data_IF_456402286120
#
_entry.id   IF_456402286120
#
_cell.length_a   1.000
_cell.length_b   1.000
_cell.length_c   1.000
_cell.angle_alpha   90.00
_cell.angle_beta   90.00
_cell.angle_gamma   90.00
#
_symmetry.space_group_name_H-M   'P 1'
#
loop_
_entity.id
_entity.type
_entity.pdbx_description
1 polymer ?
#
# COMPACT_ATOMS: atom_id res chain seq x y z
N UNK A 1 -22.30 -30.10 -45.69
CA UNK A 1 -22.27 -29.29 -45.15
C UNK A 1 -23.17 -28.20 -45.55
N UNK A 2 -24.46 -28.02 -44.73
CA UNK A 2 -25.54 -27.26 -45.67
C UNK A 2 -25.76 -25.68 -44.74
N UNK A 3 -25.09 -24.92 -45.75
CA UNK A 3 -24.68 -23.31 -45.65
C UNK A 3 -26.29 -22.74 -45.27
N UNK A 4 -26.56 -22.64 -43.80
CA UNK A 4 -27.27 -21.94 -43.16
C UNK A 4 -27.63 -20.27 -43.73
N UNK A 5 -28.27 -19.64 -44.64
CA UNK A 5 -28.35 -18.49 -45.17
C UNK A 5 -29.13 -17.75 -44.64
N UNK A 6 -28.66 -16.91 -43.74
CA UNK A 6 -29.87 -16.24 -42.47
C UNK A 6 -30.82 -14.92 -43.46
N UNK A 7 -31.53 -15.23 -44.03
CA UNK A 7 -32.16 -13.90 -44.62
C UNK A 7 -33.33 -13.02 -43.59
N UNK A 8 -32.58 -12.47 -43.66
CA UNK A 8 -33.47 -11.62 -42.48
C UNK A 8 -33.88 -10.39 -43.18
N UNK A 9 -35.42 -10.39 -43.92
CA UNK A 9 -36.18 -9.60 -44.42
C UNK A 9 -36.42 -8.39 -43.69
N UNK A 10 -35.62 -7.32 -43.02
CA UNK A 10 -36.29 -6.36 -42.48
C UNK A 10 -37.70 -5.99 -43.12
N UNK A 11 -38.90 -5.93 -42.43
CA UNK A 11 -39.93 -5.12 -43.28
C UNK A 11 -39.95 -3.73 -43.41
N UNK A 12 -38.90 -3.08 -43.65
CA UNK A 12 -38.70 -1.34 -43.98
C UNK A 12 -39.86 -1.00 -44.53
N UNK A 13 -41.15 -0.72 -43.69
CA UNK A 13 -42.45 -0.18 -44.16
C UNK A 13 -42.04 1.15 -45.30
N UNK A 14 -42.43 1.12 -46.48
CA UNK A 14 -42.22 2.35 -47.38
C UNK A 14 -42.69 3.97 -46.57
N UNK A 15 -43.75 3.62 -45.52
CA UNK A 15 -44.57 4.45 -45.12
C UNK A 15 -43.94 4.99 -43.53
N UNK A 16 -42.40 4.37 -43.27
CA UNK A 16 -41.56 5.34 -42.02
C UNK A 16 -41.84 6.76 -42.34
N UNK A 17 -41.99 7.79 -42.44
CA UNK A 17 -42.00 9.12 -42.53
C UNK A 17 -41.36 9.70 -41.06
N UNK A 18 -39.91 9.46 -41.39
CA UNK A 18 -39.11 9.84 -40.89
C UNK A 18 -39.85 11.46 -40.02
N UNK A 19 -40.45 11.50 -39.16
CA UNK A 19 -41.24 12.73 -38.55
C UNK A 19 -40.01 13.33 -37.99
N UNK A 20 -40.15 14.61 -37.76
CA UNK A 20 -39.39 15.40 -36.76
C UNK A 20 -39.20 14.73 -35.24
N UNK A 21 -40.14 14.14 -34.81
CA UNK A 21 -40.09 13.76 -33.41
C UNK A 21 -39.13 12.34 -33.03
N UNK A 22 -39.01 11.18 -34.57
CA UNK A 22 -38.01 10.09 -34.35
C UNK A 22 -36.80 10.68 -34.62
N UNK A 23 -36.18 11.89 -35.42
CA UNK A 23 -35.11 12.17 -35.68
C UNK A 23 -34.76 12.99 -33.96
N UNK A 24 -35.23 13.59 -33.44
CA UNK A 24 -35.04 13.71 -32.42
C UNK A 24 -34.59 13.38 -30.95
N UNK A 25 -35.91 11.93 -30.86
CA UNK A 25 -35.43 10.94 -30.21
C UNK A 25 -34.49 10.11 -30.42
N UNK A 26 -33.75 10.29 -31.87
CA UNK A 26 -32.17 9.82 -31.92
C UNK A 26 -31.40 10.35 -31.74
N UNK A 27 -31.87 11.80 -31.60
CA UNK A 27 -30.47 12.36 -31.38
C UNK A 27 -30.51 12.85 -29.64
N UNK A 28 -31.81 12.64 -29.38
CA UNK A 28 -31.26 12.59 -27.96
C UNK A 28 -30.83 10.94 -26.95
N UNK A 29 -30.89 10.32 -27.63
CA UNK A 29 -30.48 8.81 -27.20
C UNK A 29 -28.85 8.97 -27.39
N UNK A 30 -28.34 9.86 -28.52
CA UNK A 30 -26.92 10.10 -29.29
C UNK A 30 -26.51 10.39 -28.01
N UNK A 31 -27.10 11.50 -27.85
CA UNK A 31 -26.45 12.84 -26.86
C UNK A 31 -26.44 12.29 -25.12
N UNK A 32 -27.62 11.63 -24.53
CA UNK A 32 -27.52 10.45 -23.44
C UNK A 32 -25.83 10.22 -23.66
N UNK A 33 -26.39 8.75 -24.57
CA UNK A 33 -25.05 7.77 -24.86
C UNK A 33 -23.30 8.66 -24.82
N UNK A 34 -23.42 9.30 -25.53
CA UNK A 34 -22.23 10.35 -25.95
C UNK A 34 -21.97 10.96 -24.14
N UNK A 35 -22.90 11.27 -23.61
CA UNK A 35 -22.38 11.73 -22.11
C UNK A 35 -22.31 11.05 -21.03
N UNK A 36 -23.06 9.94 -21.06
CA UNK A 36 -22.56 8.96 -20.51
C UNK A 36 -21.21 8.07 -20.40
N UNK A 37 -21.02 8.18 -21.64
CA UNK A 37 -19.62 7.38 -22.54
C UNK A 37 -18.71 8.00 -21.96
N UNK A 38 -18.58 9.70 -22.09
CA UNK A 38 -17.67 10.65 -21.80
C UNK A 38 -17.46 10.76 -19.88
N UNK A 39 -18.58 10.84 -19.71
CA UNK A 39 -18.74 10.70 -17.86
C UNK A 39 -17.88 9.49 -17.26
N UNK A 40 -18.40 8.16 -17.85
CA UNK A 40 -17.49 6.96 -17.06
C UNK A 40 -16.52 7.18 -17.60
N UNK A 41 -15.81 7.43 -18.71
CA UNK A 41 -14.07 7.63 -19.35
C UNK A 41 -13.54 8.25 -18.44
N UNK A 42 -14.38 9.51 -18.35
CA UNK A 42 -13.27 10.69 -17.41
C UNK A 42 -13.58 10.27 -16.25
N UNK A 43 -14.31 9.59 -15.40
CA UNK A 43 -14.70 9.00 -14.15
C UNK A 43 -13.44 7.79 -14.01
N UNK A 44 -13.30 7.29 -14.91
CA UNK A 44 -12.76 5.85 -14.71
C UNK A 44 -11.24 6.09 -15.04
N UNK A 45 -11.24 6.86 -15.61
CA UNK A 45 -9.49 7.40 -15.92
C UNK A 45 -8.97 8.09 -14.36
N UNK A 46 -10.11 9.15 -14.02
CA UNK A 46 -9.24 9.94 -13.32
C UNK A 46 -8.86 8.82 -11.61
N UNK A 47 -9.95 8.53 -11.55
CA UNK A 47 -10.47 7.77 -10.43
C UNK A 47 -9.78 6.69 -10.09
N UNK A 48 -9.46 5.51 -11.40
CA UNK A 48 -8.74 3.83 -11.85
C UNK A 48 -7.04 4.80 -12.01
N UNK A 49 -6.81 5.50 -12.95
CA UNK A 49 -5.14 5.92 -12.31
C UNK A 49 -4.65 6.37 -11.03
N UNK A 50 -5.38 7.53 -10.25
CA UNK A 50 -5.36 7.94 -9.20
C UNK A 50 -5.24 6.56 -7.73
N UNK A 51 -5.94 5.83 -8.28
CA UNK A 51 -6.05 4.86 -7.29
C UNK A 51 -4.77 3.27 -7.20
N UNK A 52 -4.88 3.35 -8.49
CA UNK A 52 -3.17 2.67 -8.60
C UNK A 52 -2.43 2.90 -8.50
N UNK A 53 -1.93 4.59 -8.95
CA UNK A 53 -0.78 4.93 -8.20
C UNK A 53 -0.69 5.08 -6.84
N UNK A 54 -1.91 5.74 -6.19
CA UNK A 54 -1.77 5.14 -4.69
C UNK A 54 -1.60 4.11 -3.90
N UNK A 55 -1.94 2.91 -4.25
CA UNK A 55 -2.04 1.74 -4.08
C UNK A 55 -0.46 0.94 -4.53
N UNK A 56 -0.07 1.36 -5.55
CA UNK A 56 1.23 0.72 -6.45
C UNK A 56 2.36 1.53 -5.93
N UNK A 57 1.92 2.66 -5.53
CA UNK A 57 3.52 3.23 -5.21
C UNK A 57 3.46 3.21 -3.45
N UNK A 58 2.39 3.28 -2.74
CA UNK A 58 2.53 2.50 -1.21
C UNK A 58 3.11 1.21 -0.87
N UNK A 59 2.29 0.58 -1.99
CA UNK A 59 3.62 -1.08 -1.68
C UNK A 59 4.86 -1.17 -2.44
N UNK A 60 5.28 -0.05 -3.16
CA UNK A 60 6.76 -0.04 -3.91
C UNK A 60 7.25 0.85 -2.56
N UNK A 61 7.16 1.25 -2.51
CA UNK A 61 7.20 2.69 -1.00
C UNK A 61 7.37 1.59 0.25
N UNK A 62 6.89 0.66 0.67
CA UNK A 62 6.74 0.06 1.46
C UNK A 62 7.52 -1.31 1.58
N UNK A 63 8.16 -1.25 0.01
CA UNK A 63 9.46 -2.47 0.19
C UNK A 63 10.78 -2.27 0.29
N UNK A 64 10.85 -0.57 0.58
CA UNK A 64 12.19 -0.04 0.09
C UNK A 64 12.58 -0.33 1.39
N UNK A 65 14.21 -0.54 1.50
CA UNK A 65 14.61 -0.44 2.71
C UNK A 65 15.14 1.70 2.97
N UNK A 66 14.56 1.46 4.42
CA UNK A 66 14.92 2.95 4.96
C UNK A 66 15.66 2.46 6.20
N UNK A 67 16.29 4.23 6.12
CA UNK A 67 17.59 3.84 7.64
C UNK A 67 16.56 4.57 8.66
N UNK A 68 16.15 4.33 9.71
CA UNK A 68 15.95 4.86 11.27
C UNK A 68 16.25 5.11 12.43
N UNK A 69 16.30 5.98 13.11
CA UNK A 69 16.97 5.96 14.61
C UNK A 69 16.07 5.58 15.52
N UNK A 70 15.93 4.91 16.63
CA UNK A 70 15.48 4.37 17.73
C UNK A 70 16.18 5.10 18.50
N UNK A 71 15.99 5.84 19.52
CA UNK A 71 16.37 6.36 20.57
C UNK A 71 16.27 5.48 21.84
N UNK A 72 16.60 5.15 22.85
CA UNK A 72 16.43 4.11 23.63
C UNK A 72 16.72 4.34 24.94
N UNK A 73 17.09 5.59 25.44
CA UNK A 73 17.64 6.50 26.58
C UNK A 73 16.05 6.75 27.35
N UNK A 74 15.15 6.70 26.93
CA UNK A 74 14.27 5.87 27.76
C UNK A 74 13.42 4.86 28.48
N UNK A 75 14.54 3.60 27.89
CA UNK A 75 14.07 2.73 28.65
C UNK A 75 14.84 2.74 30.21
N UNK A 76 14.01 2.24 31.06
CA UNK A 76 14.56 2.71 32.49
C UNK A 76 15.93 1.22 32.75
N UNK A 77 15.56 -0.01 32.71
CA UNK A 77 16.43 -1.27 32.14
C UNK A 77 17.81 -0.48 31.81
N UNK A 78 18.23 0.56 31.09
CA UNK A 78 19.44 1.34 30.54
C UNK A 78 20.18 1.96 31.43
N UNK A 79 20.95 1.62 31.65
CA UNK A 79 22.45 1.75 32.21
C UNK A 79 23.16 2.65 31.08
N UNK A 80 23.89 3.88 31.32
CA UNK A 80 24.27 4.75 30.48
C UNK A 80 25.56 4.18 30.03
N UNK A 81 26.46 3.43 31.11
CA UNK A 81 27.31 2.41 30.84
C UNK A 81 27.72 1.22 30.22
N UNK A 82 26.26 0.54 29.68
CA UNK A 82 25.96 -0.45 29.30
C UNK A 82 25.74 -0.85 27.41
N UNK A 83 27.11 -1.09 27.35
CA UNK A 83 27.04 -1.00 25.57
C UNK A 83 26.54 -2.56 25.33
N UNK A 84 26.92 -3.89 26.59
CA UNK A 84 25.86 -4.87 26.12
C UNK A 84 24.52 -5.39 26.54
N UNK A 85 23.35 -3.82 27.09
CA UNK A 85 22.32 -4.13 27.17
C UNK A 85 21.50 -3.83 25.85
N UNK A 86 22.49 -2.82 25.18
CA UNK A 86 21.80 -2.27 24.09
C UNK A 86 22.31 -3.04 22.48
N UNK A 87 23.35 -4.00 22.69
CA UNK A 87 23.13 -5.04 21.86
C UNK A 87 22.29 -6.21 22.36
N UNK A 88 22.42 -6.47 23.52
CA UNK A 88 21.63 -7.26 24.01
C UNK A 88 19.89 -7.13 23.70
N UNK A 89 19.68 -5.95 23.14
CA UNK A 89 17.82 -5.16 22.64
C UNK A 89 18.42 -5.35 21.40
N UNK A 90 19.56 -5.07 20.62
CA UNK A 90 19.78 -5.48 19.46
C UNK A 90 19.24 -6.58 18.74
N UNK A 91 19.97 -7.97 19.54
CA UNK A 91 19.62 -9.32 19.51
C UNK A 91 18.14 -9.43 19.36
N UNK A 92 17.42 -9.00 20.81
CA UNK A 92 16.26 -9.20 21.03
C UNK A 92 14.98 -8.90 19.45
N UNK A 93 15.61 -7.98 19.23
CA UNK A 93 14.65 -7.03 17.79
C UNK A 93 14.78 -7.86 17.00
N UNK A 94 16.51 -8.64 16.38
CA UNK A 94 16.61 -9.42 15.47
C UNK A 94 15.87 -10.62 15.31
N UNK A 95 15.38 -11.54 16.68
CA UNK A 95 14.99 -12.94 16.91
C UNK A 95 13.51 -12.65 17.25
N UNK A 96 12.97 -11.73 17.57
CA UNK A 96 11.20 -11.04 17.81
C UNK A 96 10.88 -10.47 16.37
N UNK A 97 11.58 -9.71 15.33
CA UNK A 97 11.30 -8.84 14.36
C UNK A 97 11.35 -9.82 13.18
N UNK A 98 10.93 -9.84 12.03
CA UNK A 98 10.73 -10.53 10.54
C UNK A 98 12.39 -11.62 10.58
N UNK A 99 12.51 -12.40 11.51
CA UNK A 99 13.76 -13.51 11.52
C UNK A 99 14.79 -13.16 10.76
N UNK A 100 14.06 -13.44 9.16
CA UNK A 100 14.58 -14.11 8.08
C UNK A 100 15.15 -12.84 7.70
N UNK A 101 14.25 -11.39 7.32
CA UNK A 101 15.05 -10.44 6.88
C UNK A 101 16.12 -9.29 6.95
N UNK A 102 17.20 -10.18 8.27
CA UNK A 102 18.07 -9.22 9.05
C UNK A 102 19.84 -10.24 8.00
N UNK A 103 20.62 -9.10 8.08
CA UNK A 103 21.77 -9.09 7.39
C UNK A 103 22.39 -10.88 7.94
N UNK A 104 22.14 -11.10 9.18
CA UNK A 104 22.86 -12.32 9.86
C UNK A 104 22.36 -13.55 9.09
N UNK A 105 21.05 -13.49 9.04
CA UNK A 105 20.20 -14.35 8.13
C UNK A 105 20.04 -14.47 6.62
N UNK A 106 20.82 -13.57 6.10
CA UNK A 106 20.99 -13.35 4.40
C UNK A 106 20.22 -12.41 4.31
N UNK A 107 19.47 -12.08 5.02
CA UNK A 107 18.92 -10.93 4.55
C UNK A 107 19.05 -9.44 4.36
N UNK A 108 18.43 -8.19 3.99
CA UNK A 108 18.75 -7.40 3.50
C UNK A 108 18.68 -5.71 4.42
N UNK A 109 18.30 -6.53 6.11
CA UNK A 109 18.04 -5.79 6.79
C UNK A 109 19.13 -5.46 7.86
N UNK A 110 19.35 -4.61 8.42
CA UNK A 110 20.64 -4.27 9.11
C UNK A 110 19.96 -3.07 11.00
N UNK A 111 20.94 -3.89 11.80
CA UNK A 111 20.90 -2.98 12.91
C UNK A 111 22.02 -2.72 13.31
N UNK A 112 22.57 -1.69 13.80
CA UNK A 112 24.15 -1.19 14.61
C UNK A 112 23.58 -0.32 16.01
N UNK A 113 23.96 -0.32 16.85
CA UNK A 113 23.78 0.07 17.68
C UNK A 113 24.62 1.15 18.32
N UNK A 114 24.40 2.62 18.59
CA UNK A 114 25.44 3.59 18.91
C UNK A 114 25.29 4.13 20.35
N UNK A 115 25.99 3.68 21.30
CA UNK A 115 25.78 3.51 22.84
C UNK A 115 26.08 4.90 23.12
N UNK A 116 27.02 5.43 22.75
CA UNK A 116 27.36 7.20 22.56
C UNK A 116 26.30 8.07 22.82
N UNK A 117 24.89 8.19 21.76
CA UNK A 117 23.68 8.81 21.88
C UNK A 117 22.60 7.58 22.07
N UNK A 118 22.85 6.22 23.03
CA UNK A 118 21.51 5.41 23.43
C UNK A 118 20.60 4.60 22.31
N UNK A 119 21.53 5.02 20.82
CA UNK A 119 20.08 4.68 20.18
C UNK A 119 20.34 3.31 19.15
N UNK A 120 19.50 2.69 18.98
CA UNK A 120 19.93 1.67 17.77
C UNK A 120 19.23 2.26 15.89
N UNK A 121 20.15 2.07 14.81
CA UNK A 121 20.30 2.57 14.09
C UNK A 121 19.62 1.06 13.39
N UNK A 122 18.81 1.33 12.61
CA UNK A 122 17.92 0.27 11.70
C UNK A 122 17.76 0.76 10.42
N UNK A 123 18.02 -0.68 9.58
CA UNK A 123 17.51 -0.46 7.78
C UNK A 123 16.80 -1.38 7.68
N UNK A 124 15.74 -1.42 7.37
CA UNK A 124 14.84 -1.89 7.29
C UNK A 124 13.39 -1.63 6.24
N UNK A 125 12.48 -2.53 5.60
CA UNK A 125 11.49 -1.79 4.94
C UNK A 125 10.45 -0.97 6.01
N UNK A 126 9.34 -0.47 5.18
CA UNK A 126 8.25 -0.29 6.41
C UNK A 126 7.68 -0.93 7.22
N UNK A 127 7.15 -2.00 6.65
CA UNK A 127 6.95 -3.46 7.23
C UNK A 127 7.51 -3.49 8.72
N UNK A 128 9.11 -3.87 8.33
CA UNK A 128 9.58 -4.32 9.53
C UNK A 128 10.06 -3.09 10.44
N UNK A 129 9.74 -1.81 10.01
CA UNK A 129 9.88 -0.58 11.26
C UNK A 129 8.59 -0.55 12.00
N UNK A 130 7.64 -0.79 11.34
CA UNK A 130 6.26 -0.77 11.93
C UNK A 130 5.98 -2.34 13.58
N UNK A 131 7.12 -3.33 12.94
CA UNK A 131 6.93 -4.79 13.74
C UNK A 131 8.15 -3.93 15.26
N UNK A 132 9.19 -3.63 14.69
CA UNK A 132 10.28 -2.44 15.73
C UNK A 132 9.74 -1.59 16.44
N UNK A 133 8.89 -0.76 16.09
CA UNK A 133 8.48 0.02 16.75
C UNK A 133 7.01 -0.76 17.68
N UNK A 134 6.30 -1.60 17.49
CA UNK A 134 5.51 -2.18 18.05
C UNK A 134 5.82 -3.25 19.36
N UNK A 135 7.41 -3.71 18.91
CA UNK A 135 8.24 -4.11 19.69
C UNK A 135 9.09 -3.95 21.19
N UNK A 136 9.24 -2.38 20.10
CA UNK A 136 9.96 -1.11 20.98
C UNK A 136 9.05 -0.42 21.85
N UNK A 137 7.61 -0.36 21.63
CA UNK A 137 6.17 0.30 22.50
C UNK A 137 5.87 -1.13 23.15
N UNK A 138 5.69 -2.24 23.08
CA UNK A 138 5.41 -2.71 24.04
C UNK A 138 6.08 -3.35 25.01
N UNK A 139 7.72 -2.95 25.03
CA UNK A 139 8.47 -3.79 26.08
C UNK A 139 8.23 -2.18 26.74
N UNK A 140 8.20 -1.03 26.47
CA UNK A 140 8.25 0.07 27.36
C UNK A 140 7.04 0.26 28.04
N UNK A 141 6.06 -0.32 27.83
CA UNK A 141 4.65 -0.33 28.45
C UNK A 141 4.85 -1.42 29.93
N UNK A 142 5.69 -2.76 29.41
CA UNK A 142 5.99 -3.67 30.26
C UNK A 142 7.09 -3.25 31.60
N UNK A 143 7.55 -2.11 31.21
CA UNK A 143 8.90 -1.54 32.03
C UNK A 143 8.17 -0.87 32.92
N UNK A 144 7.19 -0.12 32.42
CA UNK A 144 6.47 1.06 33.37
C UNK A 144 5.52 0.38 34.46
N UNK A 145 5.52 -1.14 34.70
CA UNK A 145 4.42 -1.54 35.35
C UNK A 145 5.33 -2.54 36.60
N UNK A 146 6.76 -2.25 36.12
CA UNK A 146 7.32 -2.47 37.12
C UNK A 146 8.12 -2.16 38.26
N UNK A 147 7.77 -0.98 38.33
CA UNK A 147 7.80 0.44 39.60
C UNK A 147 6.71 0.24 40.45
N UNK A 148 6.89 -0.61 41.83
CA UNK A 148 6.45 0.00 43.09
C UNK A 148 6.91 1.23 43.76
#
# INVERSE_FOLDING_TARGET
>A
MEKFEFNISIPISRKTKFGMKGLLILVLLVAVGFAAFRFGNNQGRENGYAAGYEEGWSESMASKLTKKTYRISDYSEMSPQSFGDLMKLAEEVRQEVETTSWEHNGGPAKIDGYPQDLSLIITQTQRGHRAVENFLNNRRSQSEFIDP
#
